data_IF_721894338639
#
_entry.id   IF_721894338639
#
_cell.length_a   1.000
_cell.length_b   1.000
_cell.length_c   1.000
_cell.angle_alpha   90.00
_cell.angle_beta   90.00
_cell.angle_gamma   90.00
#
_symmetry.space_group_name_H-M   'P 1'
#
loop_
_entity.id
_entity.type
_entity.pdbx_description
1 polymer ?
#
# COMPACT_ATOMS: atom_id res chain seq x y z
N UNK A 1 -60.63 -35.51 19.35
CA UNK A 1 -59.78 -35.17 18.49
C UNK A 1 -58.15 -34.39 18.87
N UNK A 2 -57.51 -35.49 19.71
CA UNK A 2 -56.51 -34.75 20.34
C UNK A 2 -55.06 -34.39 19.47
N UNK A 3 -54.84 -33.23 18.73
CA UNK A 3 -53.88 -33.11 17.78
C UNK A 3 -52.66 -32.80 18.56
N UNK A 4 -51.88 -33.93 18.26
CA UNK A 4 -50.54 -33.51 18.89
C UNK A 4 -50.05 -33.02 17.63
N UNK A 5 -49.06 -31.59 18.31
CA UNK A 5 -48.26 -31.20 17.56
C UNK A 5 -46.49 -31.80 17.66
N UNK A 6 -46.87 -32.73 16.44
CA UNK A 6 -44.77 -32.56 16.37
C UNK A 6 -44.18 -31.81 16.47
N UNK A 7 -43.14 -31.44 17.47
CA UNK A 7 -42.60 -30.22 17.61
C UNK A 7 -40.63 -31.55 17.03
N UNK A 8 -40.53 -30.88 16.36
CA UNK A 8 -39.23 -31.57 15.83
C UNK A 8 -38.07 -30.61 16.76
N UNK A 9 -37.25 -30.83 17.06
CA UNK A 9 -35.85 -30.53 18.47
C UNK A 9 -35.86 -28.78 17.87
N UNK A 10 -36.26 -28.07 17.90
CA UNK A 10 -35.30 -26.42 17.81
C UNK A 10 -33.91 -26.87 17.68
N UNK A 11 -33.45 -26.66 16.59
CA UNK A 11 -32.01 -26.40 16.44
C UNK A 11 -31.29 -25.44 17.74
N UNK A 12 -30.59 -25.70 18.26
CA UNK A 12 -30.17 -25.10 19.37
C UNK A 12 -29.56 -23.75 18.95
N UNK A 13 -29.73 -22.14 19.45
CA UNK A 13 -29.16 -21.23 18.82
C UNK A 13 -27.69 -21.03 19.07
N UNK A 14 -27.09 -20.89 18.04
CA UNK A 14 -25.82 -20.81 17.71
C UNK A 14 -25.41 -19.96 16.45
N UNK A 15 -23.56 -19.70 16.63
CA UNK A 15 -23.36 -19.00 15.38
C UNK A 15 -22.80 -19.78 14.49
N UNK A 16 -23.63 -19.38 13.14
CA UNK A 16 -23.49 -20.54 12.04
C UNK A 16 -22.62 -20.39 10.89
N UNK A 17 -22.33 -18.93 10.91
CA UNK A 17 -21.17 -18.21 10.22
C UNK A 17 -20.18 -17.49 11.11
N UNK A 18 -18.82 -17.52 10.39
CA UNK A 18 -17.52 -16.26 11.63
C UNK A 18 -17.00 -16.06 10.01
N UNK A 19 -16.90 -15.13 9.79
CA UNK A 19 -15.85 -14.24 8.69
C UNK A 19 -15.07 -13.15 9.14
N UNK A 20 -13.28 -13.24 9.67
CA UNK A 20 -13.23 -12.50 10.11
C UNK A 20 -12.74 -11.76 8.72
N UNK A 21 -12.47 -10.23 8.69
CA UNK A 21 -12.35 -9.53 7.89
C UNK A 21 -11.04 -8.67 8.50
N UNK A 22 -10.67 -7.28 7.95
CA UNK A 22 -9.65 -6.79 8.42
C UNK A 22 -10.45 -5.60 9.19
N UNK A 23 -10.28 -5.47 10.71
CA UNK A 23 -10.40 -4.66 11.20
C UNK A 23 -12.20 -5.09 11.58
N UNK A 24 -12.95 -5.98 11.25
CA UNK A 24 -13.93 -6.51 11.85
C UNK A 24 -14.18 -7.86 11.46
N UNK A 25 -15.68 -8.80 11.74
CA UNK A 25 -16.07 -9.74 11.97
C UNK A 25 -17.39 -10.18 11.73
N UNK A 26 -17.55 -10.36 10.55
CA UNK A 26 -19.14 -10.72 10.15
C UNK A 26 -19.67 -12.13 10.63
N UNK A 27 -20.58 -12.20 11.55
CA UNK A 27 -21.76 -12.81 12.27
C UNK A 27 -22.33 -13.14 11.68
N UNK A 28 -23.36 -14.71 11.28
CA UNK A 28 -24.19 -15.43 11.22
C UNK A 28 -25.12 -16.05 12.24
N UNK A 29 -26.53 -16.22 12.52
CA UNK A 29 -26.62 -17.15 13.60
C UNK A 29 -27.69 -17.51 13.08
N UNK A 30 -28.46 -18.71 13.50
CA UNK A 30 -29.62 -19.53 13.12
C UNK A 30 -30.87 -18.73 14.16
N UNK A 31 -32.04 -18.60 13.42
CA UNK A 31 -32.50 -17.42 14.15
C UNK A 31 -33.47 -18.39 15.18
N UNK A 32 -33.81 -17.67 16.02
CA UNK A 32 -34.89 -18.31 17.05
C UNK A 32 -36.27 -17.67 17.23
N UNK A 33 -37.30 -18.78 16.94
CA UNK A 33 -38.91 -17.57 17.27
C UNK A 33 -39.42 -17.15 18.44
N UNK A 34 -39.82 -16.30 17.86
CA UNK A 34 -40.37 -15.08 18.87
C UNK A 34 -38.82 -14.16 19.62
N UNK A 35 -38.14 -14.37 19.16
CA UNK A 35 -36.81 -13.07 19.04
C UNK A 35 -37.11 -12.18 18.06
N UNK A 36 -37.54 -10.75 18.88
CA UNK A 36 -37.70 -9.36 18.36
C UNK A 36 -36.24 -8.69 17.72
N UNK A 37 -35.29 -9.62 18.06
CA UNK A 37 -33.69 -8.72 17.71
C UNK A 37 -32.80 -9.73 18.44
N UNK A 38 -31.54 -9.18 18.29
CA UNK A 38 -30.18 -9.80 19.09
C UNK A 38 -29.22 -8.93 19.59
N UNK A 39 -28.64 -9.22 20.92
CA UNK A 39 -27.80 -8.34 21.12
C UNK A 39 -25.97 -9.45 20.93
N UNK A 40 -25.39 -8.61 20.32
CA UNK A 40 -24.07 -9.11 20.08
C UNK A 40 -23.20 -8.99 21.19
N UNK A 41 -22.53 -9.83 21.99
CA UNK A 41 -21.54 -9.11 22.94
C UNK A 41 -20.02 -9.32 22.65
N UNK A 42 -18.93 -9.16 22.30
CA UNK A 42 -17.79 -9.07 22.17
C UNK A 42 -16.53 -8.24 23.06
N UNK A 43 -15.38 -8.61 23.09
CA UNK A 43 -14.46 -7.99 23.59
C UNK A 43 -13.25 -8.98 24.14
N UNK A 44 -11.57 -8.71 23.88
CA UNK A 44 -10.50 -9.27 24.31
C UNK A 44 -10.84 -10.00 25.30
N UNK A 45 -11.18 -9.50 26.62
CA UNK A 45 -11.24 -10.06 28.16
C UNK A 45 -12.82 -9.62 28.62
N UNK A 46 -13.67 -11.07 28.77
CA UNK A 46 -14.75 -10.81 29.33
C UNK A 46 -15.17 -9.97 30.54
N UNK A 47 -13.90 -9.43 31.21
CA UNK A 47 -14.32 -8.86 32.80
C UNK A 47 -14.23 -7.23 32.46
N UNK A 48 -13.84 -6.60 31.45
CA UNK A 48 -14.00 -5.14 30.94
C UNK A 48 -14.68 -5.07 29.74
N UNK A 49 -15.73 -4.27 29.36
CA UNK A 49 -16.70 -3.78 28.34
C UNK A 49 -16.92 -4.58 26.74
N UNK A 50 -18.04 -5.85 27.66
CA UNK A 50 -18.51 -5.78 26.06
C UNK A 50 -19.47 -4.94 25.84
N UNK A 51 -19.47 -4.30 24.21
CA UNK A 51 -20.01 -4.04 23.62
C UNK A 51 -21.25 -4.43 23.08
N UNK A 52 -22.14 -3.93 23.61
CA UNK A 52 -23.95 -4.21 22.86
C UNK A 52 -24.10 -3.57 21.90
N UNK A 53 -24.81 -4.53 20.77
CA UNK A 53 -24.91 -3.96 19.68
C UNK A 53 -26.40 -4.79 19.43
N UNK A 54 -27.49 -3.71 18.86
CA UNK A 54 -28.62 -4.55 18.86
C UNK A 54 -28.83 -4.58 17.19
N UNK A 55 -29.28 -6.06 16.68
CA UNK A 55 -29.40 -6.23 15.59
C UNK A 55 -30.87 -6.91 14.74
N UNK A 56 -32.02 -6.48 14.38
CA UNK A 56 -32.94 -7.02 14.27
C UNK A 56 -32.27 -8.48 12.62
N UNK A 57 -31.41 -8.55 12.63
CA UNK A 57 -31.39 -9.13 11.48
C UNK A 57 -30.72 -10.61 12.17
N UNK A 58 -30.44 -11.68 11.56
CA UNK A 58 -29.88 -12.83 11.85
C UNK A 58 -28.32 -12.69 11.69
N UNK A 59 -27.39 -11.70 11.35
CA UNK A 59 -26.12 -11.17 11.28
C UNK A 59 -26.09 -10.21 11.49
N UNK A 60 -24.62 -9.77 11.85
CA UNK A 60 -24.34 -8.50 12.06
C UNK A 60 -22.97 -8.55 11.83
N UNK A 61 -22.33 -7.14 11.34
CA UNK A 61 -20.08 -7.09 11.32
C UNK A 61 -20.25 -6.44 12.46
N UNK A 62 -19.42 -6.11 13.26
CA UNK A 62 -18.63 -5.68 14.32
C UNK A 62 -17.75 -5.42 13.46
N UNK A 63 -17.33 -4.02 13.63
CA UNK A 63 -16.49 -3.22 12.97
C UNK A 63 -15.73 -2.28 14.12
N UNK A 64 -14.22 -2.04 13.76
CA UNK A 64 -13.58 -1.25 14.69
C UNK A 64 -12.79 -2.23 15.68
N UNK A 65 -12.36 -3.56 15.33
CA UNK A 65 -11.48 -4.20 16.08
C UNK A 65 -10.17 -4.50 15.65
N UNK A 66 -9.15 -4.99 16.24
CA UNK A 66 -7.93 -5.04 15.92
C UNK A 66 -7.42 -6.03 15.21
N UNK A 67 -6.74 -6.16 14.72
CA UNK A 67 -6.04 -7.51 13.63
C UNK A 67 -5.05 -8.03 14.84
N UNK A 68 -4.61 -9.45 14.40
CA UNK A 68 -3.39 -10.35 15.36
C UNK A 68 -4.17 -10.23 16.67
N UNK A 69 -4.96 -9.46 16.79
CA UNK A 69 -6.08 -9.59 18.40
C UNK A 69 -6.50 -10.74 18.55
N UNK A 70 -6.65 -11.33 19.40
CA UNK A 70 -8.31 -12.44 19.68
C UNK A 70 -9.17 -11.56 20.75
N UNK A 71 -10.51 -11.89 19.78
CA UNK A 71 -11.92 -11.46 20.33
C UNK A 71 -12.49 -12.56 20.81
N UNK A 72 -13.39 -12.46 21.53
CA UNK A 72 -15.06 -13.77 21.88
C UNK A 72 -16.29 -12.68 21.66
N UNK A 73 -16.87 -13.65 21.00
CA UNK A 73 -18.19 -13.29 20.83
C UNK A 73 -19.15 -14.14 21.53
N UNK A 74 -20.30 -13.59 21.54
CA UNK A 74 -21.21 -14.40 22.37
C UNK A 74 -22.72 -13.58 21.86
N UNK A 75 -23.71 -14.13 21.13
CA UNK A 75 -25.06 -13.47 20.43
C UNK A 75 -26.06 -14.09 21.80
N UNK A 76 -26.92 -13.09 21.91
CA UNK A 76 -28.13 -13.25 22.91
C UNK A 76 -29.39 -12.54 22.54
N UNK A 77 -30.35 -13.45 22.76
CA UNK A 77 -31.69 -13.26 22.22
C UNK A 77 -32.31 -11.55 22.68
N UNK A 78 -33.47 -10.89 22.32
CA UNK A 78 -34.48 -9.99 22.93
C UNK A 78 -35.22 -10.94 22.75
N UNK A 79 -36.35 -11.76 23.39
CA UNK A 79 -37.63 -12.16 23.17
C UNK A 79 -38.56 -10.95 23.76
N UNK A 80 -39.45 -11.02 22.71
CA UNK A 80 -40.88 -10.58 23.39
C UNK A 80 -41.60 -10.95 24.79
N UNK A 81 -41.41 -12.26 25.04
CA UNK A 81 -41.84 -12.83 26.05
C UNK A 81 -40.52 -14.08 26.25
N UNK A 82 -40.22 -14.54 27.81
CA UNK A 82 -39.41 -15.69 28.03
C UNK A 82 -37.80 -15.79 27.94
N UNK A 83 -37.30 -16.57 28.23
CA UNK A 83 -35.60 -16.25 29.02
C UNK A 83 -35.16 -15.56 27.74
N UNK A 84 -34.15 -15.16 27.79
CA UNK A 84 -32.74 -14.83 26.86
C UNK A 84 -32.32 -15.91 26.64
N UNK A 85 -31.69 -16.62 25.16
CA UNK A 85 -30.79 -17.33 24.68
C UNK A 85 -29.84 -16.79 24.57
N UNK A 86 -28.30 -17.68 25.04
CA UNK A 86 -27.10 -17.29 24.38
C UNK A 86 -26.79 -18.57 23.51
N UNK A 87 -25.77 -18.03 22.50
CA UNK A 87 -25.07 -18.74 21.86
C UNK A 87 -23.76 -19.17 23.06
N UNK A 88 -23.33 -20.70 22.00
CA UNK A 88 -21.79 -20.76 22.95
C UNK A 88 -21.07 -19.91 22.40
N UNK A 89 -19.70 -19.18 23.60
CA UNK A 89 -19.08 -18.50 23.07
C UNK A 89 -17.53 -19.05 22.08
N UNK A 90 -17.53 -18.11 20.91
CA UNK A 90 -16.94 -18.49 19.38
C UNK A 90 -15.44 -17.31 20.27
N UNK A 91 -14.37 -17.89 19.68
CA UNK A 91 -13.06 -17.35 19.85
C UNK A 91 -12.85 -17.12 18.59
N UNK A 92 -12.00 -15.77 17.88
CA UNK A 92 -11.63 -15.53 16.92
C UNK A 92 -10.47 -14.51 16.96
N UNK A 93 -9.24 -15.26 16.08
CA UNK A 93 -8.07 -14.33 16.42
C UNK A 93 -8.46 -13.58 15.04
N UNK A 94 -8.32 -12.34 14.95
CA UNK A 94 -8.32 -11.44 13.72
C UNK A 94 -6.86 -11.70 12.87
N UNK A 95 -6.90 -11.70 11.33
CA UNK A 95 -5.90 -12.37 10.72
C UNK A 95 -4.86 -10.85 10.98
N UNK A 96 -3.37 -10.95 11.38
CA UNK A 96 -2.68 -9.72 11.49
C UNK A 96 -2.63 -9.06 9.92
N UNK A 97 -2.46 -8.07 9.67
CA UNK A 97 -2.56 -6.95 9.16
C UNK A 97 -1.45 -7.41 8.03
N UNK A 98 -1.37 -7.47 6.64
CA UNK A 98 -0.47 -7.85 5.51
C UNK A 98 -0.37 -6.38 5.56
N UNK A 99 -0.81 -5.27 5.58
CA UNK A 99 -0.08 -3.57 4.90
C UNK A 99 -1.22 -2.69 5.28
N UNK A 100 -0.64 -1.68 5.22
CA UNK A 100 -1.31 -0.20 4.81
C UNK A 100 -2.52 -0.55 4.34
N UNK A 101 -3.71 0.47 5.24
CA UNK A 101 -5.39 0.27 4.56
C UNK A 101 -5.77 2.43 4.32
N UNK A 102 -6.88 2.15 3.77
CA UNK A 102 -7.27 3.58 3.30
C UNK A 102 -7.46 4.42 4.46
N UNK A 103 -8.14 3.74 5.80
CA UNK A 103 -8.13 4.49 7.15
C UNK A 103 -6.60 5.20 7.27
N UNK A 104 -5.86 4.58 6.88
CA UNK A 104 -4.40 4.82 6.99
C UNK A 104 -3.22 5.93 6.50
N UNK A 105 -4.43 6.09 5.13
CA UNK A 105 -3.45 6.77 4.31
C UNK A 105 -3.71 8.00 4.15
N UNK A 106 -2.92 8.89 4.53
CA UNK A 106 -3.41 10.54 4.01
C UNK A 106 -3.19 10.52 2.83
N UNK A 107 -4.30 11.79 1.88
CA UNK A 107 -4.48 12.14 0.73
C UNK A 107 -3.51 13.75 0.77
N UNK A 108 -2.57 14.13 0.29
CA UNK A 108 -2.43 15.63 -0.40
C UNK A 108 -2.99 15.94 -1.66
N UNK A 109 -3.68 16.84 -1.84
CA UNK A 109 -4.13 17.74 -2.77
C UNK A 109 -3.34 19.10 -2.94
N UNK A 110 -3.11 19.81 -4.08
CA UNK A 110 -2.80 20.73 -4.38
C UNK A 110 -3.64 22.24 -4.98
N UNK A 111 -4.60 22.73 -4.63
CA UNK A 111 -5.68 23.73 -4.63
C UNK A 111 -4.94 24.42 -6.02
N UNK A 112 -3.78 24.70 -6.22
CA UNK A 112 -3.19 25.67 -7.63
C UNK A 112 -2.89 24.57 -8.89
N UNK A 113 -3.58 23.43 -8.32
CA UNK A 113 -3.14 22.58 -9.56
C UNK A 113 -4.72 22.07 -10.41
N UNK A 114 -5.46 22.46 -11.07
CA UNK A 114 -6.80 22.15 -11.65
C UNK A 114 -6.67 20.29 -11.32
N UNK A 115 -5.75 19.34 -11.90
CA UNK A 115 -5.40 18.39 -12.36
C UNK A 115 -5.28 17.35 -11.01
N UNK A 116 -4.76 17.73 -10.09
CA UNK A 116 -4.38 17.99 -8.50
C UNK A 116 -5.57 17.52 -7.62
N UNK A 117 -6.63 18.41 -7.79
CA UNK A 117 -7.89 18.67 -7.35
C UNK A 117 -8.78 17.40 -8.19
N UNK A 118 -9.10 17.59 -9.31
CA UNK A 118 -9.61 16.46 -9.90
C UNK A 118 -9.16 14.76 -9.60
N UNK A 119 -7.17 14.39 -9.28
CA UNK A 119 -6.85 13.46 -9.59
C UNK A 119 -6.97 12.90 -7.77
N UNK A 120 -7.34 13.77 -7.13
CA UNK A 120 -7.31 13.45 -5.38
C UNK A 120 -9.24 13.31 -5.00
N UNK A 121 -9.66 14.17 -5.78
CA UNK A 121 -11.24 13.38 -5.25
C UNK A 121 -11.55 12.33 -6.49
N UNK A 122 -10.85 11.36 -7.27
CA UNK A 122 -11.07 10.45 -8.24
C UNK A 122 -10.37 9.42 -6.92
N UNK A 123 -9.19 9.95 -6.22
CA UNK A 123 -8.72 8.92 -5.41
C UNK A 123 -9.51 8.11 -4.73
N UNK A 124 -9.67 9.63 -3.61
CA UNK A 124 -10.42 9.28 -2.32
C UNK A 124 -11.54 8.67 -2.12
N UNK A 125 -12.71 9.22 -3.79
CA UNK A 125 -13.81 8.12 -3.85
C UNK A 125 -13.40 6.53 -4.36
N UNK A 126 -12.78 6.43 -4.61
CA UNK A 126 -12.38 5.07 -5.30
C UNK A 126 -11.39 4.47 -4.49
N UNK A 127 -10.92 4.78 -3.55
CA UNK A 127 -10.18 3.79 -2.24
C UNK A 127 -10.95 4.45 -0.74
N UNK A 128 -11.97 4.79 -1.06
CA UNK A 128 -12.68 5.76 0.41
C UNK A 128 -11.81 5.51 1.21
N UNK A 129 -10.97 7.08 0.68
CA UNK A 129 -10.28 7.53 1.14
C UNK A 129 -10.91 8.47 2.60
N UNK A 130 -11.27 8.35 4.26
CA UNK A 130 -11.38 9.25 5.41
C UNK A 130 -11.58 10.50 5.02
N UNK A 131 -12.44 11.45 5.03
CA UNK A 131 -12.41 12.75 4.63
C UNK A 131 -11.36 13.56 5.50
N UNK A 132 -11.01 13.61 7.16
CA UNK A 132 -10.53 13.59 7.85
C UNK A 132 -8.66 13.22 7.71
N UNK A 133 -8.55 12.62 6.61
CA UNK A 133 -6.54 12.14 6.00
C UNK A 133 -6.44 13.10 5.22
N UNK A 134 -7.52 14.18 4.48
CA UNK A 134 -7.44 14.65 3.52
C UNK A 134 -6.44 15.97 3.88
N UNK A 135 -5.83 17.01 3.15
CA UNK A 135 -4.64 17.79 3.40
C UNK A 135 -5.04 18.71 2.12
N UNK A 136 -5.72 19.77 1.78
CA UNK A 136 -5.56 20.49 0.93
C UNK A 136 -4.52 21.48 1.14
N UNK A 137 -3.63 21.70 -0.04
CA UNK A 137 -2.25 22.67 -0.10
C UNK A 137 -2.67 23.56 -1.03
N UNK A 138 -1.66 24.64 -0.98
CA UNK A 138 -1.58 25.74 -1.97
C UNK A 138 0.35 25.91 -2.20
N UNK A 139 0.30 24.95 -3.68
CA UNK A 139 1.74 24.90 -3.53
C UNK A 139 1.76 25.19 -5.10
N UNK A 140 3.22 25.43 -5.73
CA UNK A 140 3.55 26.31 -6.28
C UNK A 140 3.96 25.42 -7.66
N UNK A 141 3.25 25.71 -8.84
CA UNK A 141 3.37 24.30 -9.87
C UNK A 141 4.29 24.50 -10.62
N UNK A 142 6.04 24.43 -10.29
CA UNK A 142 6.90 24.23 -10.85
C UNK A 142 7.55 22.74 -10.45
N UNK A 143 8.58 22.32 -10.77
CA UNK A 143 9.26 20.85 -10.75
C UNK A 143 10.01 20.82 -9.41
N UNK A 144 10.52 21.49 -8.99
CA UNK A 144 11.35 21.93 -7.78
C UNK A 144 11.00 23.39 -6.73
N UNK A 145 10.55 22.97 -5.49
CA UNK A 145 10.80 24.40 -4.88
C UNK A 145 11.58 24.18 -3.92
N UNK A 146 11.89 25.01 -3.11
CA UNK A 146 13.29 25.73 -2.14
C UNK A 146 12.88 25.26 -0.95
N UNK A 147 13.76 24.73 -0.16
CA UNK A 147 13.40 24.53 1.21
C UNK A 147 12.46 25.54 2.18
N UNK A 148 12.29 26.69 2.24
CA UNK A 148 11.73 27.42 2.93
C UNK A 148 10.23 26.94 2.57
N UNK A 149 10.43 26.89 1.15
CA UNK A 149 8.81 26.64 0.92
C UNK A 149 8.34 25.37 1.20
N UNK A 150 9.17 24.20 1.26
CA UNK A 150 8.91 23.27 1.66
C UNK A 150 8.68 22.98 3.38
N UNK A 151 9.49 23.75 3.85
CA UNK A 151 9.33 23.55 5.85
C UNK A 151 7.60 24.12 6.21
N UNK A 152 7.07 24.83 5.41
CA UNK A 152 5.98 25.49 5.10
C UNK A 152 4.54 24.75 5.11
N UNK A 153 5.37 24.07 3.70
CA UNK A 153 4.22 22.87 3.30
C UNK A 153 4.24 21.92 3.99
N UNK A 154 5.13 21.39 4.98
CA UNK A 154 5.54 20.10 6.06
C UNK A 154 4.81 20.58 7.20
N UNK A 155 4.90 21.93 7.67
CA UNK A 155 4.50 21.88 9.06
C UNK A 155 2.65 22.05 8.90
N UNK A 156 2.51 22.61 7.82
CA UNK A 156 0.94 22.45 7.31
C UNK A 156 0.48 20.76 7.33
N UNK A 157 0.93 19.92 6.52
CA UNK A 157 1.01 18.25 6.28
C UNK A 157 0.97 17.81 7.59
N UNK A 158 2.12 17.86 9.16
CA UNK A 158 1.98 17.43 9.65
C UNK A 158 1.13 17.86 10.93
N UNK A 159 0.42 18.98 10.79
CA UNK A 159 -0.26 19.77 11.78
C UNK A 159 -1.91 19.21 11.31
N UNK A 160 -1.98 19.02 9.68
CA UNK A 160 -3.42 18.80 9.87
C UNK A 160 -3.80 16.81 9.49
N UNK A 161 -2.45 15.94 9.41
CA UNK A 161 -2.49 14.84 9.30
C UNK A 161 -2.84 13.98 10.77
N UNK A 162 -4.09 13.27 10.87
CA UNK A 162 -4.75 12.63 11.90
C UNK A 162 -3.17 11.60 12.58
N UNK A 163 -2.87 11.56 13.91
CA UNK A 163 -1.88 10.44 14.47
C UNK A 163 -2.73 9.12 13.37
N UNK A 164 -3.19 8.64 13.00
CA UNK A 164 -3.78 7.60 12.74
C UNK A 164 -3.59 7.16 11.34
N UNK A 165 -2.81 8.06 10.66
CA UNK A 165 -2.18 8.32 9.25
C UNK A 165 -0.57 7.76 9.18
N UNK A 166 -0.87 6.54 8.74
CA UNK A 166 0.55 6.19 8.79
C UNK A 166 1.48 6.38 7.23
N UNK A 167 0.65 6.55 6.30
CA UNK A 167 1.42 6.80 5.14
C UNK A 167 0.75 7.70 4.05
N UNK A 168 1.52 8.42 3.19
CA UNK A 168 0.91 9.41 2.70
C UNK A 168 1.21 9.65 0.81
N UNK A 169 -0.57 9.43 -0.17
CA UNK A 169 -0.25 9.83 -1.11
C UNK A 169 -0.51 11.30 -1.32
N UNK A 170 0.77 11.64 -2.75
CA UNK A 170 0.44 12.34 -3.02
C UNK A 170 -0.62 12.81 -4.63
N UNK A 171 -1.36 13.66 -4.73
CA UNK A 171 -2.36 13.98 -5.67
C UNK A 171 -1.50 14.50 -6.47
N UNK A 172 -0.29 14.77 -7.25
CA UNK A 172 0.25 15.73 -7.82
C UNK A 172 1.15 14.86 -8.71
N UNK A 173 2.19 15.66 -10.06
CA UNK A 173 2.74 15.51 -10.50
C UNK A 173 4.11 16.13 -10.17
N UNK A 174 3.49 17.37 -9.93
CA UNK A 174 4.97 18.26 -9.72
C UNK A 174 4.74 19.43 -8.47
N UNK A 175 5.20 19.64 -7.85
CA UNK A 175 6.55 19.37 -7.92
C UNK A 175 6.87 18.11 -7.03
N UNK A 176 8.24 17.75 -7.62
CA UNK A 176 8.50 16.33 -7.47
C UNK A 176 9.86 16.32 -6.43
N UNK A 177 10.11 17.59 -6.68
CA UNK A 177 11.43 17.51 -5.53
C UNK A 177 11.67 18.98 -4.87
N UNK A 178 12.65 18.70 -3.48
CA UNK A 178 12.87 20.03 -2.88
C UNK A 178 14.36 20.12 -3.00
N UNK A 179 15.18 21.15 -3.89
CA UNK A 179 16.67 21.16 -3.88
C UNK A 179 17.00 19.72 -4.69
N UNK A 180 17.49 18.99 -3.59
CA UNK A 180 18.40 17.89 -4.10
C UNK A 180 17.33 16.47 -3.17
N UNK A 181 16.43 16.97 -2.59
CA UNK A 181 15.92 15.67 -1.52
C UNK A 181 14.66 15.63 -2.68
N UNK A 182 13.87 14.41 -2.70
CA UNK A 182 12.85 14.08 -3.38
C UNK A 182 11.69 14.67 -2.46
N UNK A 183 10.38 14.74 -3.29
CA UNK A 183 9.36 15.51 -2.18
C UNK A 183 8.70 14.52 -1.60
N UNK A 184 8.71 12.95 -1.88
CA UNK A 184 8.46 12.03 -1.18
C UNK A 184 8.95 11.68 0.12
N UNK A 185 10.48 11.94 0.04
CA UNK A 185 11.67 11.65 0.92
C UNK A 185 11.97 12.66 1.63
N UNK A 186 11.27 13.88 1.33
CA UNK A 186 11.48 15.40 2.26
C UNK A 186 10.28 15.00 3.41
N UNK A 187 8.93 14.84 2.82
CA UNK A 187 7.78 14.47 3.08
C UNK A 187 7.80 13.40 4.76
N UNK A 188 8.33 12.12 3.79
CA UNK A 188 8.55 10.76 5.11
C UNK A 188 9.42 11.17 6.47
N UNK A 189 10.66 11.67 5.90
CA UNK A 189 11.53 11.89 7.14
C UNK A 189 12.40 12.79 7.08
N UNK A 190 11.67 14.07 6.75
CA UNK A 190 12.35 15.45 6.45
C UNK A 190 13.23 15.82 5.53
N UNK A 191 14.17 17.29 5.34
CA UNK A 191 14.80 17.57 4.42
C UNK A 191 16.54 17.35 5.09
N UNK A 192 16.90 16.47 3.64
CA UNK A 192 18.29 16.04 4.26
C UNK A 192 19.26 16.90 3.94
N UNK A 193 19.62 17.87 4.76
CA UNK A 193 20.85 18.94 4.60
C UNK A 193 22.08 18.04 4.27
N UNK A 194 22.80 17.32 4.23
CA UNK A 194 24.27 16.85 4.49
C UNK A 194 24.31 16.52 3.12
N UNK A 195 23.91 15.79 2.15
CA UNK A 195 24.19 15.27 1.24
C UNK A 195 24.21 16.30 -0.15
N UNK A 196 22.81 17.33 0.21
CA UNK A 196 22.73 18.59 -0.72
C UNK A 196 24.31 19.16 -0.84
N UNK A 197 24.59 19.74 0.37
CA UNK A 197 25.90 20.34 0.57
C UNK A 197 26.55 19.96 0.49
N UNK A 198 27.51 18.24 1.05
CA UNK A 198 28.85 17.87 0.19
C UNK A 198 28.96 17.68 -0.95
N UNK A 199 28.13 16.92 -1.16
CA UNK A 199 27.82 16.30 -2.46
C UNK A 199 26.61 14.89 -2.53
N UNK A 200 25.74 15.07 -3.63
CA UNK A 200 24.68 14.01 -3.70
C UNK A 200 24.79 12.79 -3.93
N UNK A 201 25.88 12.52 -4.16
CA UNK A 201 26.89 11.15 -4.19
C UNK A 201 27.00 10.65 -2.47
N UNK A 202 27.24 11.47 -1.09
CA UNK A 202 27.17 11.21 -0.01
C UNK A 202 25.92 10.17 0.63
N UNK A 203 26.67 9.46 1.44
CA UNK A 203 25.47 9.00 2.45
C UNK A 203 24.63 10.07 3.39
N UNK A 204 23.20 9.71 3.22
CA UNK A 204 22.39 10.20 4.38
C UNK A 204 21.86 9.70 5.41
N UNK A 205 21.23 10.01 6.43
CA UNK A 205 20.47 9.14 7.59
C UNK A 205 19.42 7.74 6.68
N UNK A 206 19.97 6.64 7.02
CA UNK A 206 19.17 5.27 6.60
C UNK A 206 18.22 5.32 7.29
N UNK A 207 16.58 5.41 6.06
CA UNK A 207 15.37 5.03 6.46
C UNK A 207 15.66 3.69 7.45
N UNK A 208 14.81 3.91 8.80
CA UNK A 208 14.67 2.56 9.81
C UNK A 208 13.73 1.94 9.22
N UNK A 209 12.83 2.14 8.18
CA UNK A 209 11.90 1.47 7.25
C UNK A 209 12.45 0.16 6.22
N UNK A 210 13.29 0.45 6.35
CA UNK A 210 14.58 -0.44 5.18
C UNK A 210 14.34 -1.83 5.85
N UNK A 211 14.10 -3.05 5.04
CA UNK A 211 13.50 -3.99 5.61
C UNK A 211 12.85 -4.31 6.89
N UNK A 212 12.29 -3.82 7.03
CA UNK A 212 11.53 -3.86 8.42
C UNK A 212 10.18 -4.60 8.57
N UNK A 213 9.51 -5.14 9.51
CA UNK A 213 8.31 -5.36 9.59
C UNK A 213 7.06 -5.11 10.19
N UNK A 214 7.49 -3.73 10.54
CA UNK A 214 6.35 -2.72 10.85
C UNK A 214 5.64 -2.94 9.57
N UNK A 215 4.04 -2.94 10.23
CA UNK A 215 3.11 -2.26 9.17
C UNK A 215 2.28 -0.82 9.69
N UNK A 216 2.97 0.05 10.36
CA UNK A 216 3.25 1.15 11.49
C UNK A 216 4.16 2.30 11.33
N UNK A 217 4.46 2.60 10.32
CA UNK A 217 5.69 3.46 10.31
C UNK A 217 5.72 5.00 10.92
N UNK A 218 4.73 5.33 11.01
CA UNK A 218 4.44 6.15 11.48
C UNK A 218 4.17 6.38 13.31
N UNK A 219 3.59 5.35 13.68
CA UNK A 219 3.51 4.90 15.39
C UNK A 219 5.40 4.75 15.71
N UNK A 220 5.57 3.50 14.92
CA UNK A 220 6.78 2.89 15.32
C UNK A 220 8.40 3.71 14.92
N UNK A 221 8.02 4.59 13.92
CA UNK A 221 9.71 5.54 12.92
C UNK A 221 9.36 6.73 13.34
N UNK A 222 8.21 7.34 13.74
CA UNK A 222 7.74 8.54 13.10
C UNK A 222 7.94 9.15 12.14
N UNK A 223 7.64 8.47 10.75
CA UNK A 223 7.91 8.92 9.40
C UNK A 223 6.58 8.42 9.01
N UNK A 224 6.19 8.85 7.71
CA UNK A 224 5.46 8.43 6.98
C UNK A 224 5.71 8.03 5.54
N UNK A 225 5.49 6.87 5.07
CA UNK A 225 6.09 6.87 3.41
C UNK A 225 4.95 7.71 2.91
N UNK A 226 5.80 8.04 1.55
CA UNK A 226 5.55 9.09 0.66
C UNK A 226 5.50 8.57 -0.62
N UNK A 227 4.24 8.03 -1.43
CA UNK A 227 4.10 8.21 -2.52
C UNK A 227 3.23 8.53 -3.82
N UNK A 228 4.04 9.34 -4.75
CA UNK A 228 3.19 9.99 -6.07
C UNK A 228 2.26 9.38 -7.09
N UNK A 229 0.86 9.92 -7.20
CA UNK A 229 -0.20 9.23 -7.64
C UNK A 229 0.04 10.39 -9.46
N UNK A 230 1.55 10.18 -9.74
CA UNK A 230 1.91 10.62 -10.75
C UNK A 230 2.01 10.03 -12.47
N UNK A 231 1.82 10.62 -13.30
CA UNK A 231 1.88 10.26 -14.55
C UNK A 231 1.82 11.17 -15.89
N UNK A 232 2.19 11.05 -16.94
CA UNK A 232 2.72 12.23 -17.99
C UNK A 232 1.05 12.75 -18.21
N UNK A 233 -0.02 12.54 -17.97
CA UNK A 233 -1.58 13.14 -18.16
C UNK A 233 -2.37 12.81 -16.78
N UNK A 234 -2.98 13.87 -16.41
CA UNK A 234 -4.05 13.80 -15.40
C UNK A 234 -5.30 11.84 -15.96
N UNK A 235 -5.29 11.92 -16.88
CA UNK A 235 -5.80 10.51 -17.26
C UNK A 235 -5.27 9.51 -17.00
N UNK A 236 -4.49 9.03 -17.38
CA UNK A 236 -2.93 8.23 -17.18
C UNK A 236 -2.66 8.26 -15.46
N UNK A 237 -3.01 8.90 -14.78
CA UNK A 237 -2.71 9.45 -13.08
C UNK A 237 -4.03 8.05 -13.55
N UNK A 238 -5.47 8.57 -13.63
CA UNK A 238 -6.52 8.27 -12.77
C UNK A 238 -6.35 6.28 -13.66
N UNK A 239 -5.58 5.77 -15.02
CA UNK A 239 -5.50 4.66 -15.23
C UNK A 239 -4.18 4.24 -14.21
N UNK A 240 -3.93 4.93 -13.83
CA UNK A 240 -2.84 3.87 -12.94
C UNK A 240 -3.28 3.95 -11.69
N UNK A 241 -4.41 4.73 -10.90
CA UNK A 241 -5.46 4.74 -9.88
C UNK A 241 -5.68 3.25 -9.57
N UNK A 242 -6.73 2.94 -11.21
CA UNK A 242 -7.71 2.18 -11.61
C UNK A 242 -6.87 0.81 -11.68
N UNK A 243 -5.68 0.78 -12.30
CA UNK A 243 -4.56 -0.30 -12.26
C UNK A 243 -4.34 -0.85 -10.86
N UNK A 244 -3.78 0.04 -10.02
CA UNK A 244 -4.04 -0.22 -8.74
C UNK A 244 -5.09 -0.95 -7.83
N UNK A 245 -6.39 -0.33 -7.68
CA UNK A 245 -7.53 -1.11 -7.20
C UNK A 245 -7.36 -2.76 -7.50
N UNK A 246 -7.27 -2.80 -9.06
CA UNK A 246 -7.89 -3.93 -10.02
C UNK A 246 -6.48 -5.30 -9.79
N UNK A 247 -5.38 -4.69 -8.89
CA UNK A 247 -4.53 -5.70 -8.67
C UNK A 247 -4.81 -5.93 -7.46
N UNK A 248 -5.37 -5.80 -6.71
CA UNK A 248 -6.03 -5.93 -4.93
C UNK A 248 -6.26 -7.21 -4.94
N UNK A 249 -5.54 -8.29 -4.29
CA UNK A 249 -5.93 -10.13 -4.34
C UNK A 249 -5.97 -10.49 -5.20
N UNK A 250 -5.42 -10.04 -6.52
CA UNK A 250 -5.50 -10.79 -7.90
C UNK A 250 -4.61 -11.85 -7.64
N UNK A 251 -3.81 -12.13 -6.62
CA UNK A 251 -2.64 -13.01 -6.69
C UNK A 251 -2.16 -13.60 -8.10
N UNK A 252 -0.99 -12.52 -8.79
CA UNK A 252 -0.72 -13.55 -10.18
C UNK A 252 0.39 -13.64 -10.15
N UNK A 253 0.42 -14.80 -10.39
CA UNK A 253 1.82 -15.19 -11.27
C UNK A 253 2.53 -14.72 -12.69
N UNK A 254 3.95 -14.45 -12.45
CA UNK A 254 4.64 -13.54 -13.47
C UNK A 254 5.96 -13.69 -13.62
N UNK A 255 6.66 -13.04 -14.48
CA UNK A 255 7.90 -12.65 -14.27
C UNK A 255 8.84 -11.89 -13.71
N UNK A 256 9.73 -11.73 -12.97
CA UNK A 256 10.55 -10.84 -12.44
C UNK A 256 12.13 -10.24 -13.17
N UNK A 257 11.81 -9.68 -14.59
CA UNK A 257 13.30 -9.80 -15.07
C UNK A 257 13.98 -8.51 -14.39
N UNK A 258 15.44 -9.09 -13.96
CA UNK A 258 16.00 -7.89 -13.46
C UNK A 258 17.35 -7.73 -14.73
N UNK A 259 17.71 -6.54 -15.45
CA UNK A 259 18.60 -6.74 -16.88
C UNK A 259 20.04 -6.41 -16.41
N UNK A 260 20.46 -7.17 -17.13
CA UNK A 260 22.29 -7.04 -17.05
C UNK A 260 22.16 -6.68 -18.55
N UNK A 261 22.36 -5.45 -18.37
CA UNK A 261 22.63 -4.18 -19.54
C UNK A 261 24.17 -3.90 -20.04
N UNK A 262 24.01 -3.17 -21.27
CA UNK A 262 25.19 -2.82 -21.82
C UNK A 262 25.55 -1.60 -21.31
N UNK A 263 25.28 -1.04 -19.96
CA UNK A 263 25.79 -0.04 -18.88
C UNK A 263 26.23 -0.88 -17.28
N UNK A 264 27.49 -1.74 -17.65
CA UNK A 264 27.90 -2.45 -16.82
C UNK A 264 27.68 -1.50 -15.23
N UNK A 265 27.65 -0.45 -15.04
CA UNK A 265 27.91 0.99 -13.71
C UNK A 265 26.56 0.63 -13.18
N UNK A 266 24.99 0.41 -14.17
CA UNK A 266 23.69 0.48 -13.86
C UNK A 266 23.01 -0.87 -13.83
N UNK A 267 23.45 -1.98 -14.08
CA UNK A 267 23.43 -3.51 -13.89
C UNK A 267 23.93 -3.92 -12.55
N UNK A 268 24.24 -3.31 -11.45
CA UNK A 268 24.73 -3.80 -10.37
C UNK A 268 23.61 -4.61 -9.67
N UNK A 269 22.18 -4.35 -10.23
CA UNK A 269 21.11 -5.17 -9.02
C UNK A 269 21.39 -6.73 -9.67
N UNK A 270 21.58 -7.02 -11.13
CA UNK A 270 21.65 -7.89 -11.79
C UNK A 270 23.12 -8.55 -11.46
N UNK A 271 24.20 -7.81 -10.95
CA UNK A 271 25.68 -8.45 -10.35
C UNK A 271 25.42 -9.26 -8.74
N UNK A 272 24.54 -8.50 -7.96
CA UNK A 272 24.56 -8.17 -6.83
C UNK A 272 23.58 -9.61 -6.15
N UNK A 273 22.21 -9.51 -7.24
CA UNK A 273 21.01 -10.38 -6.68
C UNK A 273 21.58 -11.90 -6.91
N UNK A 274 22.51 -12.74 -7.94
CA UNK A 274 22.79 -13.88 -7.95
C UNK A 274 24.07 -14.15 -6.36
N UNK A 275 24.57 -13.36 -6.26
CA UNK A 275 25.72 -13.41 -4.48
C UNK A 275 24.96 -13.66 -3.66
N UNK A 276 23.44 -12.97 -3.88
CA UNK A 276 22.31 -13.42 -1.97
C UNK A 276 22.36 -14.47 -1.80
N UNK A 277 22.37 -15.57 -2.44
CA UNK A 277 21.65 -17.01 -2.47
C UNK A 277 20.07 -16.82 -2.38
N UNK A 278 19.37 -15.86 -2.50
CA UNK A 278 17.89 -15.58 -2.84
C UNK A 278 17.60 -15.80 -4.01
N UNK A 279 17.69 -16.18 -5.12
CA UNK A 279 17.93 -16.28 -6.72
C UNK A 279 16.56 -17.54 -7.15
N UNK A 280 16.31 -18.29 -5.89
CA UNK A 280 14.97 -19.40 -6.26
C UNK A 280 14.05 -19.37 -5.88
N UNK A 281 13.66 -18.94 -4.77
CA UNK A 281 12.39 -19.50 -3.52
C UNK A 281 11.89 -17.65 -3.05
N UNK A 282 12.14 -16.69 -3.38
CA UNK A 282 11.92 -15.35 -2.97
C UNK A 282 10.48 -15.36 -2.64
N UNK A 283 9.67 -15.81 -3.85
CA UNK A 283 8.33 -16.08 -4.06
C UNK A 283 8.02 -17.38 -4.72
N UNK A 284 6.51 -17.91 -4.46
CA UNK A 284 6.20 -19.13 -4.84
C UNK A 284 5.21 -18.36 -6.55
N UNK A 285 4.77 -16.87 -6.63
CA UNK A 285 4.62 -16.39 -7.25
C UNK A 285 5.39 -15.70 -8.55
N UNK A 286 6.69 -15.74 -8.45
CA UNK A 286 7.46 -15.21 -9.14
C UNK A 286 8.84 -15.77 -9.83
N UNK A 287 8.73 -15.89 -11.25
CA UNK A 287 9.83 -16.66 -11.75
C UNK A 287 11.10 -15.19 -11.99
N UNK A 288 12.06 -15.47 -11.59
CA UNK A 288 13.06 -14.04 -11.22
C UNK A 288 13.82 -14.63 -12.64
N UNK A 289 14.11 -13.74 -13.51
CA UNK A 289 15.16 -13.93 -14.30
C UNK A 289 15.97 -12.68 -14.65
N UNK A 290 17.50 -13.21 -14.72
CA UNK A 290 18.48 -12.30 -14.71
C UNK A 290 18.76 -12.51 -16.12
N UNK A 291 18.46 -10.93 -17.09
CA UNK A 291 18.31 -11.38 -18.66
C UNK A 291 19.65 -10.09 -18.93
N UNK A 292 20.30 -11.24 -20.11
CA UNK A 292 21.52 -10.31 -20.77
C UNK A 292 20.77 -9.41 -21.85
N UNK A 293 20.47 -8.17 -21.85
CA UNK A 293 19.94 -8.15 -22.97
C UNK A 293 19.56 -5.88 -22.19
N UNK A 294 19.62 -5.03 -23.18
CA UNK A 294 19.35 -4.00 -22.73
C UNK A 294 17.60 -3.46 -22.25
N UNK A 295 16.93 -4.61 -23.24
CA UNK A 295 15.67 -4.60 -23.24
C UNK A 295 14.61 -5.45 -23.07
N UNK A 296 13.09 -5.84 -22.48
CA UNK A 296 12.40 -7.33 -22.76
C UNK A 296 11.62 -6.07 -23.95
N UNK A 297 10.72 -6.66 -24.81
CA UNK A 297 9.35 -6.59 -25.72
C UNK A 297 8.83 -8.00 -26.11
N UNK A 298 7.70 -7.44 -26.26
CA UNK A 298 6.45 -8.48 -26.15
C UNK A 298 6.18 -9.72 -25.09
N UNK A 299 6.67 -9.21 -24.09
CA UNK A 299 6.10 -10.17 -22.40
C UNK A 299 4.82 -9.93 -22.26
N UNK A 300 4.00 -10.91 -22.00
CA UNK A 300 2.97 -10.99 -21.37
C UNK A 300 2.40 -10.88 -19.72
N UNK A 301 3.90 -11.34 -18.96
CA UNK A 301 3.66 -11.44 -17.68
C UNK A 301 4.20 -11.00 -16.75
N UNK A 302 5.48 -9.33 -17.56
CA UNK A 302 5.62 -8.70 -16.60
C UNK A 302 5.74 -8.15 -15.33
N UNK A 303 5.56 -8.65 -13.90
CA UNK A 303 5.33 -8.17 -12.14
C UNK A 303 6.63 -7.23 -12.15
N UNK A 304 7.99 -7.97 -12.43
CA UNK A 304 8.73 -6.88 -11.98
C UNK A 304 9.91 -6.50 -13.04
N UNK A 305 9.85 -5.39 -13.18
CA UNK A 305 11.00 -5.01 -14.21
C UNK A 305 11.95 -3.99 -13.77
N UNK A 306 13.32 -4.46 -13.41
CA UNK A 306 14.27 -3.83 -12.96
C UNK A 306 15.66 -3.30 -14.13
N UNK A 307 15.68 -2.37 -14.63
CA UNK A 307 16.32 -1.75 -15.62
C UNK A 307 17.78 -0.73 -15.04
N UNK A 308 18.76 -0.81 -15.71
CA UNK A 308 19.85 -0.15 -15.49
C UNK A 308 19.67 1.60 -16.60
N UNK A 309 19.48 1.41 -17.92
CA UNK A 309 19.84 2.28 -18.96
C UNK A 309 18.83 3.66 -18.05
N UNK A 310 19.76 4.97 -18.94
CA UNK A 310 18.70 6.14 -19.07
C UNK A 310 17.96 6.64 -20.01
N UNK A 311 17.56 5.15 -20.78
CA UNK A 311 16.47 5.20 -21.96
C UNK A 311 16.36 3.91 -22.10
N UNK A 312 15.16 3.40 -22.00
CA UNK A 312 14.69 1.70 -21.97
C UNK A 312 13.68 1.99 -23.11
N UNK A 313 14.02 1.49 -24.12
CA UNK A 313 13.41 0.83 -25.35
C UNK A 313 12.24 0.22 -24.88
N UNK A 314 10.89 0.14 -25.81
CA UNK A 314 10.11 -0.80 -25.90
C UNK A 314 9.38 -1.23 -24.87
N UNK A 315 8.96 -0.18 -23.84
CA UNK A 315 8.19 -0.41 -22.32
C UNK A 315 6.59 -0.81 -22.56
N UNK A 316 6.08 0.35 -23.55
CA UNK A 316 4.71 -0.45 -24.11
C UNK A 316 4.46 -1.33 -24.67
N UNK A 317 5.31 -2.25 -25.14
CA UNK A 317 5.25 -3.47 -25.96
C UNK A 317 5.25 -4.61 -24.85
N UNK A 318 5.41 -4.25 -23.98
CA UNK A 318 5.04 -5.58 -22.97
C UNK A 318 3.63 -5.54 -22.04
N UNK A 319 3.08 -6.09 -21.59
CA UNK A 319 2.06 -6.27 -20.73
C UNK A 319 2.71 -6.45 -19.40
N UNK A 320 2.35 -5.86 -18.64
CA UNK A 320 2.22 -5.45 -16.81
C UNK A 320 0.91 -5.85 -16.04
N UNK A 321 0.87 -7.15 -15.37
CA UNK A 321 -0.63 -7.22 -15.22
C UNK A 321 -1.04 -6.18 -13.66
N UNK A 322 -1.77 -6.18 -13.56
CA UNK A 322 -2.37 -5.03 -12.41
C UNK A 322 -1.49 -5.52 -10.83
N UNK A 323 -0.82 -4.41 -10.54
CA UNK A 323 -0.01 -4.18 -9.37
C UNK A 323 1.67 -4.15 -10.21
N UNK A 324 1.53 -4.97 -11.41
CA UNK A 324 3.63 -4.92 -11.58
C UNK A 324 4.23 -3.49 -11.79
N UNK A 325 5.32 -3.72 -11.19
CA UNK A 325 6.42 -2.39 -10.85
C UNK A 325 7.20 -2.74 -12.07
N UNK A 326 7.96 -1.06 -12.41
CA UNK A 326 8.71 -1.21 -13.30
C UNK A 326 9.64 0.07 -13.15
N UNK A 327 11.13 0.02 -13.01
CA UNK A 327 11.72 1.07 -12.83
C UNK A 327 13.57 0.96 -12.96
N UNK A 328 14.39 2.06 -13.39
CA UNK A 328 15.52 2.18 -13.73
C UNK A 328 16.43 2.91 -12.77
N UNK A 329 17.38 2.17 -12.80
CA UNK A 329 18.89 2.61 -11.97
C UNK A 329 19.29 3.54 -12.75
N UNK A 330 19.06 4.76 -12.62
CA UNK A 330 19.81 5.72 -13.42
C UNK A 330 19.53 6.76 -12.67
N UNK A 331 20.23 8.16 -12.86
CA UNK A 331 20.44 9.37 -12.51
C UNK A 331 19.07 10.36 -12.67
N UNK A 332 18.34 11.09 -12.24
CA UNK A 332 17.43 12.03 -12.15
C UNK A 332 16.31 11.17 -13.02
N UNK A 333 15.98 10.04 -12.85
CA UNK A 333 14.63 9.54 -13.58
C UNK A 333 13.68 10.18 -12.50
N UNK A 334 13.42 10.60 -11.18
CA UNK A 334 12.80 10.86 -10.56
C UNK A 334 12.53 12.56 -10.71
N UNK A 335 13.17 13.42 -11.53
CA UNK A 335 13.15 14.16 -12.38
C UNK A 335 11.94 14.47 -13.45
N UNK A 336 10.41 14.20 -12.56
CA UNK A 336 9.03 13.36 -13.08
C UNK A 336 9.10 14.40 -15.05
N UNK A 337 9.36 15.51 -14.75
CA UNK A 337 8.56 16.31 -16.04
C UNK A 337 9.98 17.20 -16.66
N UNK A 338 10.54 17.00 -16.21
CA UNK A 338 12.39 18.24 -16.52
C UNK A 338 13.12 17.08 -16.70
N UNK A 339 13.63 16.17 -16.50
CA UNK A 339 14.71 15.35 -16.93
C UNK A 339 15.39 15.49 -17.84
N UNK A 340 16.61 15.25 -18.21
CA UNK A 340 17.54 14.96 -19.45
C UNK A 340 17.81 13.90 -19.58
N UNK A 341 17.25 12.84 -18.65
CA UNK A 341 17.01 11.29 -18.88
C UNK A 341 16.10 10.96 -18.71
N UNK A 342 15.42 9.65 -19.00
CA UNK A 342 14.02 9.22 -19.72
C UNK A 342 13.63 9.23 -17.98
N UNK A 343 12.31 9.98 -17.91
CA UNK A 343 11.57 9.84 -16.61
C UNK A 343 11.12 8.42 -16.45
N UNK A 344 10.80 8.38 -14.83
CA UNK A 344 10.51 7.45 -14.29
C UNK A 344 9.01 6.85 -15.02
N UNK A 345 7.94 7.83 -15.20
CA UNK A 345 6.91 8.30 -15.62
C UNK A 345 6.34 7.22 -16.81
N UNK A 346 7.57 7.00 -17.62
CA UNK A 346 7.57 6.33 -18.68
C UNK A 346 7.08 5.17 -18.83
N UNK A 347 7.55 4.27 -17.06
CA UNK A 347 6.82 3.16 -16.99
C UNK A 347 5.76 3.09 -16.13
N UNK A 348 4.92 4.12 -16.14
CA UNK A 348 3.74 4.28 -15.84
C UNK A 348 2.91 4.22 -16.98
N UNK A 349 2.98 5.35 -18.11
CA UNK A 349 2.64 5.37 -19.11
C UNK A 349 2.41 4.04 -20.04
N UNK A 350 3.66 3.14 -19.52
CA UNK A 350 3.94 1.72 -20.16
C UNK A 350 3.26 0.70 -20.01
N UNK A 351 2.48 1.13 -18.50
CA UNK A 351 1.09 -0.03 -17.83
C UNK A 351 1.93 -1.12 -16.52
N UNK A 352 2.78 -0.34 -16.16
CA UNK A 352 3.14 -0.67 -14.89
C UNK A 352 2.96 0.49 -13.74
N UNK A 353 2.53 -0.18 -12.01
CA UNK A 353 1.27 0.47 -11.33
C UNK A 353 2.47 0.83 -10.41
N UNK A 354 3.26 0.77 -10.15
CA UNK A 354 4.43 1.13 -9.42
C UNK A 354 6.02 1.71 -10.22
N UNK A 355 6.75 2.98 -10.05
CA UNK A 355 8.25 2.80 -10.46
C UNK A 355 8.71 3.82 -9.29
N UNK A 356 10.06 3.71 -9.43
CA UNK A 356 11.28 4.55 -8.53
C UNK A 356 11.85 5.53 -9.65
N UNK A 357 12.62 6.91 -9.38
CA UNK A 357 13.45 7.31 -9.78
C UNK A 357 14.15 8.23 -9.24
N UNK A 358 15.43 8.31 -9.26
CA UNK A 358 16.54 9.45 -8.21
C UNK A 358 15.95 10.91 -8.47
N UNK A 359 16.23 11.81 -8.18
CA UNK A 359 15.90 13.41 -8.80
C UNK A 359 16.98 14.33 -8.72
N UNK A 360 18.36 13.74 -8.07
CA UNK A 360 19.50 14.05 -8.15
C UNK A 360 20.63 13.17 -9.08
N UNK A 361 21.58 13.36 -8.41
CA UNK A 361 22.79 12.13 -9.01
C UNK A 361 23.50 11.43 -7.90
N UNK A 362 22.75 9.70 -7.78
CA UNK A 362 22.92 9.28 -6.84
C UNK A 362 24.56 8.29 -7.00
N UNK A 363 25.39 8.58 -7.94
CA UNK A 363 26.27 7.66 -8.13
C UNK A 363 26.17 6.16 -8.00
N UNK A 364 25.03 5.87 -8.71
CA UNK A 364 24.54 4.14 -8.78
C UNK A 364 24.91 3.29 -7.39
N UNK A 365 24.65 3.80 -6.55
CA UNK A 365 24.61 2.91 -5.38
C UNK A 365 23.91 2.24 -5.23
N UNK A 366 23.96 1.07 -4.95
CA UNK A 366 22.44 -0.06 -4.96
C UNK A 366 21.75 0.46 -3.40
N UNK A 367 21.92 0.84 -2.92
CA UNK A 367 21.25 1.34 -1.28
C UNK A 367 20.16 2.32 -1.25
N UNK A 368 20.43 3.01 -2.97
CA UNK A 368 19.81 4.48 -3.18
C UNK A 368 18.57 3.84 -4.48
N UNK A 369 18.31 2.62 -4.36
CA UNK A 369 17.44 1.76 -5.73
C UNK A 369 17.01 0.50 -4.79
N UNK A 370 15.66 0.26 -5.26
CA UNK A 370 14.85 -0.43 -4.63
C UNK A 370 15.57 -1.78 -5.40
N UNK A 371 16.15 -2.48 -3.73
CA UNK A 371 16.68 -3.95 -3.83
C UNK A 371 15.39 -4.62 -4.12
N UNK A 372 15.85 -5.50 -5.25
CA UNK A 372 14.38 -6.34 -6.19
C UNK A 372 14.33 -7.34 -5.08
N UNK A 373 15.28 -7.87 -4.10
CA UNK A 373 14.75 -9.47 -3.08
C UNK A 373 13.81 -8.93 -2.08
N UNK A 374 13.86 -7.66 -1.92
CA UNK A 374 13.01 -6.92 -0.70
C UNK A 374 11.92 -6.73 -1.04
N UNK A 375 11.70 -5.79 -2.92
CA UNK A 375 10.76 -5.15 -2.90
C UNK A 375 10.24 -6.33 -3.06
N UNK A 376 10.22 -7.68 -4.11
CA UNK A 376 9.53 -8.96 -4.36
C UNK A 376 9.18 -9.27 -3.30
N UNK A 377 10.10 -9.70 -2.29
CA UNK A 377 9.80 -10.60 -0.80
C UNK A 377 8.31 -10.22 0.03
N UNK A 378 8.62 -8.37 0.07
CA UNK A 378 7.68 -7.87 0.75
C UNK A 378 6.26 -7.40 0.20
N UNK A 379 6.34 -7.44 -1.10
CA UNK A 379 4.96 -7.03 -2.05
C UNK A 379 4.68 -8.21 -2.12
N UNK A 380 4.77 -9.73 -2.23
CA UNK A 380 4.49 -10.96 -2.35
C UNK A 380 3.89 -11.86 -1.10
N UNK A 381 4.52 -10.83 0.58
CA UNK A 381 3.91 -11.51 0.91
C UNK A 381 2.93 -10.55 1.63
N UNK A 382 1.59 -9.54 1.00
CA UNK A 382 0.70 -9.46 1.21
C UNK A 382 0.75 -7.50 1.27
N UNK A 383 1.98 -6.81 1.66
CA UNK A 383 2.62 -5.64 1.86
C UNK A 383 1.89 -4.53 0.81
N UNK A 384 1.58 -3.88 1.35
CA UNK A 384 1.16 -2.70 -0.04
C UNK A 384 2.21 -2.20 -0.87
N UNK A 385 1.94 -1.62 -2.15
CA UNK A 385 3.14 -1.09 -3.06
C UNK A 385 4.01 -0.10 -2.28
N UNK A 386 3.14 0.72 -1.40
CA UNK A 386 3.93 1.89 -0.52
C UNK A 386 5.16 1.15 -0.22
N UNK A 387 4.48 0.65 1.25
CA UNK A 387 5.75 -0.60 2.21
C UNK A 387 6.45 -1.00 1.11
N UNK A 388 6.02 -2.39 0.15
CA UNK A 388 7.29 -2.92 -0.35
C UNK A 388 8.41 -1.84 -1.30
N UNK A 389 7.82 -0.43 -2.09
CA UNK A 389 9.03 0.18 -2.40
C UNK A 389 9.87 0.78 -1.43
N UNK A 390 8.79 1.05 0.24
CA UNK A 390 9.94 2.00 1.34
C UNK A 390 10.78 1.31 1.91
N UNK A 391 10.22 -0.09 2.08
CA UNK A 391 11.22 -0.79 2.55
C UNK A 391 12.13 -1.85 1.57
N UNK A 392 12.30 -1.27 0.69
CA UNK A 392 13.24 -1.83 -0.24
C UNK A 392 14.80 -0.70 -0.82
N UNK A 393 14.24 0.62 -0.33
CA UNK A 393 15.47 1.45 -0.57
C UNK A 393 16.06 2.21 0.64
N UNK A 394 17.37 1.71 1.09
CA UNK A 394 17.65 2.05 2.06
C UNK A 394 18.44 3.93 2.74
N UNK A 395 18.24 4.11 1.22
CA UNK A 395 19.41 5.76 1.34
C UNK A 395 17.62 6.23 0.52
N UNK A 396 17.20 7.01 1.12
CA UNK A 396 16.08 7.19 0.24
C UNK A 396 15.61 8.67 -0.24
N UNK A 397 16.45 9.63 0.36
CA UNK A 397 16.63 11.25 0.20
C UNK A 397 16.33 11.28 -1.20
N UNK A 398 16.68 10.64 -1.97
CA UNK A 398 16.59 11.43 -3.47
C UNK A 398 15.66 10.96 -4.46
N UNK A 399 14.95 9.65 -3.99
CA UNK A 399 13.81 8.80 -4.47
C UNK A 399 12.57 9.19 -4.48
N UNK A 400 12.61 9.08 -5.50
CA UNK A 400 10.80 9.78 -5.83
C UNK A 400 10.19 8.51 -6.10
N UNK A 401 9.60 8.02 -4.94
CA UNK A 401 8.05 6.91 -5.18
C UNK A 401 6.85 7.24 -5.95
N UNK A 402 6.99 6.65 -7.23
CA UNK A 402 5.70 6.94 -7.84
C UNK A 402 4.89 5.79 -8.28
N UNK A 403 3.46 5.60 -7.73
CA UNK A 403 2.88 4.98 -7.90
C UNK A 403 0.86 4.49 -7.28
N UNK A 404 0.58 3.44 -7.55
CA UNK A 404 -0.98 3.68 -6.46
C UNK A 404 -0.32 3.07 -5.05
N UNK A 405 -0.38 3.64 -4.40
CA UNK A 405 0.19 3.88 -2.85
C UNK A 405 -0.49 2.10 -2.11
N UNK A 406 -1.75 1.90 -2.47
CA UNK A 406 -2.56 0.93 -1.71
C UNK A 406 -2.52 -0.41 -2.62
N UNK A 407 -2.34 0.08 -3.82
CA UNK A 407 -2.04 -1.70 -4.48
C UNK A 407 -1.33 -2.66 -3.75
N UNK A 408 -2.53 -3.69 -3.83
CA UNK A 408 -2.28 -5.22 -3.31
C UNK A 408 -2.25 -5.95 -3.50
N UNK A 409 -1.78 -6.99 -4.96
CA UNK A 409 -1.95 -7.76 -5.47
C UNK A 409 -1.83 -9.40 -4.72
N UNK A 410 -1.09 -9.44 -3.41
CA UNK A 410 -1.03 -10.81 -3.05
C UNK A 410 -1.60 -10.32 -1.69
N UNK A 411 -2.56 -9.52 -1.72
CA UNK A 411 -3.42 -9.03 -0.65
C UNK A 411 -3.81 -10.58 0.21
N UNK A 412 -3.44 -10.73 1.63
CA UNK A 412 -4.15 -12.01 2.40
C UNK A 412 -5.76 -11.93 2.28
N UNK A 413 -5.95 -12.61 1.71
CA UNK A 413 -7.49 -12.87 1.62
C UNK A 413 -7.57 -13.67 2.74
N UNK A 414 -8.28 -13.61 3.44
CA UNK A 414 -8.47 -14.94 4.76
C UNK A 414 -10.03 -15.92 3.83
N UNK A 415 -9.07 -17.10 3.46
CA UNK A 415 -9.76 -17.89 2.32
C UNK A 415 -11.11 -18.14 3.10
N UNK A 416 -12.65 -18.21 2.69
CA UNK A 416 -13.73 -18.80 2.81
C UNK A 416 -13.63 -20.05 2.77
N UNK A 417 -13.54 -20.96 4.21
CA UNK A 417 -13.91 -22.43 3.98
C UNK A 417 -14.79 -22.47 5.15
#
# INVERSE_FOLDING_TARGET
MYTTRSTLPSAKFSISNVVPGDGNVYLSWNEVPGATGYLINYGRNFRTSARVVKSAAASFTVKGLENGATYHFTVLTVPEAGPTQKTPQITITLPERSGIQARQLGLLINDNDPDSVVLGEYYRTRRNIPSENIVHLNISKVPEISRAAFQLLKTQVDLMLPETVQAVAIAWTIPSRVECNSITSALALGFMDAPCIKNTCSWATSSPYYGSNSTHPFTDFKMRPAMMLAALSLEQAKQLVDRGIASDGTQPHGSAYIMNTTDATRSLRARIFPASNLGKYLSPYVDVQIKNADWISGTTDALFYFQGLQAVNHIGMNTYPPGAVADHLTSYGGMLTDSYQMSALHFIAGGATGTFGTVSEPCAYSQKFPDPSIMISRYTKGETLIEAYWKSVLQTFQGAFVGEPLANPWKQIISRH
#
